data_IF_408682314495
#
_entry.id   IF_408682314495
#
_cell.length_a   1.000
_cell.length_b   1.000
_cell.length_c   1.000
_cell.angle_alpha   90.00
_cell.angle_beta   90.00
_cell.angle_gamma   90.00
#
_symmetry.space_group_name_H-M   'P 1'
#
loop_
_entity.id
_entity.type
_entity.pdbx_description
1 polymer ?
#
# COMPACT_ATOMS: atom_id res chain seq x y z
N UNK A 1 30.95 7.88 8.71
CA UNK A 1 29.31 7.52 8.83
C UNK A 1 28.52 6.90 7.91
N UNK A 2 28.84 5.42 7.97
CA UNK A 2 28.71 4.46 6.30
C UNK A 2 27.12 4.84 6.72
N UNK A 3 26.46 4.81 5.82
CA UNK A 3 25.16 4.51 5.35
C UNK A 3 24.47 3.09 4.99
N UNK A 4 23.35 2.84 5.89
CA UNK A 4 23.01 1.30 5.93
C UNK A 4 22.68 0.99 4.68
N UNK A 5 22.27 -0.85 4.85
CA UNK A 5 22.15 -1.12 3.60
C UNK A 5 20.95 -1.30 3.89
N UNK A 6 19.44 -0.44 3.11
CA UNK A 6 18.24 -0.89 3.38
C UNK A 6 17.87 -1.23 2.17
N UNK A 7 18.34 -3.51 2.46
CA UNK A 7 17.68 -4.13 1.54
C UNK A 7 16.28 -4.24 2.08
N UNK A 8 14.83 -3.40 2.39
CA UNK A 8 13.66 -3.29 2.06
C UNK A 8 12.93 -3.02 1.45
N UNK A 9 12.59 -3.76 0.75
CA UNK A 9 11.88 -3.76 -0.88
C UNK A 9 10.29 -3.47 -0.44
N UNK A 10 10.20 -2.26 0.24
CA UNK A 10 8.74 -1.78 0.84
C UNK A 10 7.81 -1.63 -0.30
N UNK A 11 7.23 -2.69 -0.38
CA UNK A 11 5.91 -2.74 -1.06
C UNK A 11 5.16 -1.70 -1.05
N UNK A 12 5.29 -0.57 -1.39
CA UNK A 12 5.00 0.96 -1.56
C UNK A 12 3.41 0.75 -0.87
N UNK A 13 3.24 1.24 -0.08
CA UNK A 13 1.50 1.40 0.47
C UNK A 13 0.77 2.19 -0.65
N UNK A 14 -0.36 0.97 -0.68
CA UNK A 14 -1.00 1.56 -1.81
C UNK A 14 -2.18 2.28 -1.21
N UNK A 15 -2.55 3.65 -1.18
CA UNK A 15 -3.54 4.53 -1.06
C UNK A 15 -4.86 4.63 -1.51
N UNK A 16 -5.53 4.14 -0.67
CA UNK A 16 -7.54 4.11 -1.64
C UNK A 16 -7.78 5.27 -1.88
N UNK A 17 -8.02 5.84 -3.07
CA UNK A 17 -8.57 7.14 -3.88
C UNK A 17 -9.82 7.68 -3.20
N UNK A 18 -10.61 6.61 -3.09
CA UNK A 18 -11.54 7.16 -2.10
C UNK A 18 -12.45 7.21 -0.71
N UNK A 19 -11.05 6.33 0.26
CA UNK A 19 -11.42 6.45 1.65
C UNK A 19 -9.33 7.29 2.21
N UNK A 20 -8.67 7.19 1.75
CA UNK A 20 -7.14 7.79 1.93
C UNK A 20 -6.61 6.54 3.04
N UNK A 21 -7.91 5.55 2.99
CA UNK A 21 -6.58 4.17 3.74
C UNK A 21 -5.46 3.92 3.31
N UNK A 22 -4.47 3.83 3.96
CA UNK A 22 -3.18 3.13 3.39
C UNK A 22 -3.10 1.45 3.78
N UNK A 23 -2.64 0.80 2.79
CA UNK A 23 -2.99 -0.82 2.35
C UNK A 23 -1.49 -1.27 1.80
N UNK A 24 -0.80 -1.59 2.79
CA UNK A 24 0.03 -2.39 2.77
C UNK A 24 0.44 -3.46 1.49
N UNK A 25 -0.91 -4.52 1.40
CA UNK A 25 -0.80 -5.25 0.44
C UNK A 25 -2.00 -5.24 -0.32
N UNK A 26 -1.89 -4.60 -1.53
CA UNK A 26 -2.97 -3.44 -2.82
C UNK A 26 -3.48 -5.22 -3.40
N UNK A 27 -2.01 -6.07 -3.59
CA UNK A 27 -2.05 -7.73 -4.65
C UNK A 27 -3.23 -8.72 -3.84
N UNK A 28 -3.01 -8.41 -2.48
CA UNK A 28 -4.05 -9.60 -1.64
C UNK A 28 -5.56 -8.98 -1.80
N UNK A 29 -5.98 -7.47 -2.57
CA UNK A 29 -7.59 -7.01 -2.17
C UNK A 29 -7.87 -6.50 -3.83
N UNK A 30 -8.86 -7.06 -3.98
CA UNK A 30 -9.39 -6.34 -5.63
C UNK A 30 -10.09 -5.37 -4.91
N UNK A 31 -10.30 -5.07 -4.02
CA UNK A 31 -11.11 -3.94 -3.80
C UNK A 31 -10.36 -3.21 -2.55
N UNK A 32 -10.99 -2.22 -1.56
CA UNK A 32 -10.67 -1.55 -0.80
C UNK A 32 -11.92 -2.04 0.27
N UNK A 33 -10.47 -2.32 1.51
CA UNK A 33 -11.70 -2.94 2.85
C UNK A 33 -12.16 -2.38 3.56
N UNK A 34 -11.79 -0.90 3.40
CA UNK A 34 -12.52 0.37 4.42
C UNK A 34 -13.42 0.27 3.51
N UNK A 35 -13.35 1.21 2.17
CA UNK A 35 -14.95 1.91 1.34
C UNK A 35 -15.45 1.30 0.55
N UNK A 36 -14.78 0.04 -0.01
CA UNK A 36 -15.32 -0.93 -0.91
C UNK A 36 -15.33 -0.64 -2.52
N UNK A 37 -14.37 0.02 -2.51
CA UNK A 37 -14.04 0.57 -4.45
C UNK A 37 -13.33 0.11 -4.73
N UNK A 38 -13.16 -0.40 -5.82
CA UNK A 38 -12.12 -1.32 -6.59
C UNK A 38 -11.10 -0.37 -6.62
N UNK A 39 -9.80 -0.89 -6.62
CA UNK A 39 -8.88 -0.37 -6.91
C UNK A 39 -9.19 0.08 -8.34
N UNK A 40 -8.87 0.91 -9.12
CA UNK A 40 -9.10 1.17 -10.65
C UNK A 40 -8.22 2.88 -10.78
#
# INVERSE_FOLDING_TARGET
MAAVPSTFRSREPYICRGCGTEIMTPASYRKCPVCGIKYN
#
